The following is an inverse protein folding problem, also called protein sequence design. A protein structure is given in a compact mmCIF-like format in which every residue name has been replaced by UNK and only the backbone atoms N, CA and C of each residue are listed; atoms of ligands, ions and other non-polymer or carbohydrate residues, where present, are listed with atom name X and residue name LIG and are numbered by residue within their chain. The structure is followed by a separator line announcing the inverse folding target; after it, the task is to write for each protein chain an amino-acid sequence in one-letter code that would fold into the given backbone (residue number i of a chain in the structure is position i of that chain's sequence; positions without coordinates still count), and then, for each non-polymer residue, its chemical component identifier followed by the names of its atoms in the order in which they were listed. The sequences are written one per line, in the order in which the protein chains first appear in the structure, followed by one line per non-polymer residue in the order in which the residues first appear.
data_IF_735153568861
#
_entry.id   IF_735153568861
#
_cell.length_a   1.000
_cell.length_b   1.000
_cell.length_c   1.000
_cell.angle_alpha   90.00
_cell.angle_beta   90.00
_cell.angle_gamma   90.00
#
_symmetry.space_group_name_H-M   'P 1'
#
loop_
_entity.id
_entity.type
_entity.pdbx_description
1 polymer ?
#
# COMPACT_ATOMS: atom_id res chain seq x y z
N UNK A 1 6.61 -20.70 9.20
CA UNK A 1 7.20 -20.47 7.95
C UNK A 1 7.85 -18.81 7.94
N UNK A 2 8.26 -18.27 7.41
CA UNK A 2 8.41 -16.74 7.39
C UNK A 2 8.01 -16.43 6.15
N UNK A 3 7.00 -15.62 6.52
CA UNK A 3 6.29 -14.72 5.31
C UNK A 3 6.22 -13.37 5.50
N UNK A 4 6.55 -13.15 4.54
CA UNK A 4 6.60 -11.37 4.21
C UNK A 4 5.44 -10.54 3.82
N UNK A 5 4.30 -9.87 4.05
CA UNK A 5 3.43 -9.45 3.40
C UNK A 5 3.75 -7.66 3.10
N UNK A 6 2.91 -7.37 1.89
CA UNK A 6 3.09 -6.11 1.10
C UNK A 6 1.54 -5.66 0.90
N UNK A 7 1.15 -4.02 1.46
CA UNK A 7 0.39 -3.54 1.35
C UNK A 7 0.43 -2.36 1.32
N UNK A 8 -0.75 -1.25 1.13
CA UNK A 8 -0.87 -0.17 1.41
C UNK A 8 -1.23 0.17 2.99
N UNK A 9 -0.21 -0.18 3.85
CA UNK A 9 -0.30 -0.17 5.11
C UNK A 9 -0.73 1.14 6.13
N UNK A 10 0.38 2.24 5.41
CA UNK A 10 0.80 3.26 6.22
C UNK A 10 0.20 4.48 5.61
N UNK A 11 -1.47 4.64 5.09
CA UNK A 11 -2.19 5.66 4.15
C UNK A 11 -3.15 6.17 5.20
N UNK A 12 -2.78 5.99 6.62
CA UNK A 12 -4.02 6.52 7.39
C UNK A 12 -5.49 6.37 7.26
N UNK A 13 -5.87 5.25 6.55
CA UNK A 13 -7.12 4.71 6.52
C UNK A 13 -7.30 3.38 7.23
N UNK A 14 -8.35 3.40 8.32
CA UNK A 14 -9.19 2.63 8.75
C UNK A 14 -9.20 1.26 8.36
N UNK A 15 -9.79 1.17 6.86
CA UNK A 15 -9.80 -0.18 6.36
C UNK A 15 -8.69 -1.07 5.75
N UNK A 16 -7.92 0.20 5.71
CA UNK A 16 -6.31 -0.65 5.31
C UNK A 16 -5.58 -0.94 6.17
N UNK A 17 -5.50 -0.05 7.50
CA UNK A 17 -4.72 -0.20 8.93
C UNK A 17 -5.25 -1.58 9.32
N UNK A 18 -6.88 -1.47 9.76
CA UNK A 18 -7.30 -2.87 10.67
C UNK A 18 -7.26 -4.12 9.41
N UNK A 19 -7.38 -4.16 8.16
CA UNK A 19 -7.19 -5.13 7.16
C UNK A 19 -5.44 -5.71 7.15
N UNK A 20 -4.71 -4.65 7.83
CA UNK A 20 -2.90 -5.21 7.44
C UNK A 20 -2.66 -6.17 8.39
N UNK A 21 -3.57 -6.05 9.74
CA UNK A 21 -3.40 -6.25 11.08
C UNK A 21 -4.20 -7.03 11.44
N UNK A 22 -5.32 -7.46 10.71
CA UNK A 22 -6.29 -8.83 10.46
C UNK A 22 -5.73 -9.97 9.85
N UNK A 23 -4.78 -9.85 8.83
CA UNK A 23 -3.91 -10.15 7.88
C UNK A 23 -2.66 -11.03 8.30
N UNK A 24 -1.84 -10.24 9.36
CA UNK A 24 -1.07 -10.53 9.92
C UNK A 24 -1.05 -11.39 10.72
N UNK A 25 -2.19 -11.16 12.13
CA UNK A 25 -2.70 -12.05 13.04
C UNK A 25 -2.86 -13.46 12.73
N UNK A 26 -3.72 -13.13 11.82
CA UNK A 26 -4.08 -14.27 11.56
C UNK A 26 -3.00 -15.50 10.99
N UNK A 27 -2.53 -14.80 10.27
CA UNK A 27 -0.89 -15.92 9.71
C UNK A 27 0.01 -16.06 11.33
N UNK A 28 0.48 -15.17 11.84
CA UNK A 28 0.63 -15.79 13.44
C UNK A 28 0.22 -16.34 14.03
N UNK A 29 -1.36 -16.62 14.00
CA UNK A 29 -1.92 -17.53 14.47
C UNK A 29 -2.17 -19.08 14.10
N UNK A 30 -1.69 -19.00 12.93
CA UNK A 30 -1.53 -19.97 12.15
C UNK A 30 -0.32 -21.35 12.56
N UNK A 31 0.79 -20.24 12.97
CA UNK A 31 2.25 -20.47 13.66
C UNK A 31 3.37 -20.12 12.52
N UNK A 32 3.03 -18.97 11.10
CA UNK A 32 4.01 -18.50 10.96
C UNK A 32 4.31 -17.35 11.85
N UNK A 33 6.00 -17.24 11.61
CA UNK A 33 7.02 -15.81 11.51
C UNK A 33 6.60 -14.83 10.51
N UNK A 34 5.87 -13.39 10.69
CA UNK A 34 5.04 -12.83 9.38
C UNK A 34 5.64 -11.32 10.19
N UNK A 35 6.11 -10.37 9.07
CA UNK A 35 6.40 -8.87 8.82
C UNK A 35 5.64 -8.63 7.77
N UNK A 36 5.20 -7.17 8.32
CA UNK A 36 4.44 -6.23 6.97
C UNK A 36 5.88 -5.67 6.18
N UNK A 37 6.44 -5.93 4.74
CA UNK A 37 7.37 -5.39 4.48
C UNK A 37 6.72 -3.49 4.33
N UNK A 38 7.40 -2.67 5.22
CA UNK A 38 7.44 -1.07 5.04
C UNK A 38 7.97 -0.78 3.93
N UNK A 39 6.91 -0.54 2.70
CA UNK A 39 6.63 -0.43 1.79
C UNK A 39 5.66 1.24 1.49
N UNK A 40 6.08 2.03 1.26
CA UNK A 40 5.71 3.40 1.12
C UNK A 40 5.75 4.78 -0.09
N UNK A 41 5.86 4.04 -0.67
CA UNK A 41 6.43 5.28 -2.48
C UNK A 41 5.61 6.38 -1.87
N UNK A 42 6.62 7.39 -2.79
CA UNK A 42 6.26 8.55 -2.45
C UNK A 42 4.77 9.30 -2.89
N UNK A 43 3.88 8.56 -4.21
CA UNK A 43 2.88 8.92 -4.22
C UNK A 43 1.82 8.28 -3.01
N UNK A 44 1.89 7.52 -1.96
CA UNK A 44 1.53 7.08 -0.82
C UNK A 44 1.62 8.28 0.17
N UNK A 45 2.85 9.66 -0.28
CA UNK A 45 3.29 10.14 1.11
C UNK A 45 2.61 11.93 0.69
N UNK A 46 2.78 12.40 1.86
CA UNK A 46 2.48 13.69 1.64
C UNK A 46 0.79 14.12 2.28
N UNK A 47 0.34 13.26 3.46
CA UNK A 47 -1.17 13.45 3.96
C UNK A 47 -0.53 14.73 4.98
N UNK A 48 -1.46 14.68 5.50
CA UNK A 48 -1.09 15.78 7.38
C UNK A 48 0.05 17.07 6.82
N UNK A 49 0.61 17.68 5.93
CA UNK A 49 1.57 18.76 5.60
C UNK A 49 0.77 20.02 6.45
N UNK A 50 1.22 20.88 7.75
CA UNK A 50 0.79 21.67 8.51
C UNK A 50 1.08 22.58 7.52
N UNK A 51 2.21 22.88 6.54
CA UNK A 51 1.99 23.81 5.74
C UNK A 51 1.41 23.49 4.00
N UNK A 52 0.86 22.67 3.78
CA UNK A 52 0.19 22.34 2.73
C UNK A 52 -0.63 23.28 2.09
N UNK A 53 -1.09 23.47 0.87
CA UNK A 53 -1.90 24.79 0.58
C UNK A 53 -2.57 23.41 -0.22
N UNK A 54 -3.92 23.33 -0.42
CA UNK A 54 -4.43 22.95 -1.48
C UNK A 54 -5.01 23.58 -2.30
N UNK A 55 -5.73 24.59 -2.54
CA UNK A 55 -6.17 25.50 -3.00
C UNK A 55 -5.14 26.45 -3.82
N UNK A 56 -4.46 26.31 -4.74
CA UNK A 56 -3.94 27.27 -5.90
C UNK A 56 -3.96 28.72 -5.61
N UNK A 57 -5.04 28.92 -5.60
CA UNK A 57 -5.60 30.62 -5.40
C UNK A 57 -5.09 31.48 -3.94
N UNK A 58 -4.84 30.62 -3.09
CA UNK A 58 -4.37 30.77 -1.82
C UNK A 58 -2.66 30.75 -1.89
N UNK A 59 -2.02 30.24 -2.62
CA UNK A 59 -0.75 29.91 -2.97
C UNK A 59 -0.11 31.04 -3.85
N UNK A 60 -0.64 32.01 -3.94
CA UNK A 60 -0.13 33.45 -4.81
C UNK A 60 0.63 34.39 -4.20
N UNK A 61 0.93 34.58 -2.73
CA UNK A 61 1.99 35.16 -2.20
C UNK A 61 1.91 34.89 -1.03
N UNK A 62 2.74 35.53 -0.10
CA UNK A 62 3.07 35.10 0.85
C UNK A 62 2.06 34.89 1.94
N UNK A 63 0.69 36.29 2.04
CA UNK A 63 0.18 36.89 3.14
C UNK A 63 -1.00 36.21 2.34
N UNK A 64 -1.30 35.80 1.39
CA UNK A 64 -2.57 34.62 1.17
C UNK A 64 -2.18 33.15 1.56
N UNK A 65 -0.87 33.08 1.43
CA UNK A 65 -0.30 31.34 2.05
C UNK A 65 -0.58 31.91 3.60
N UNK A 66 0.09 32.82 4.24
CA UNK A 66 -0.18 33.07 5.62
C UNK A 66 -1.38 32.70 6.39
N UNK A 67 -2.44 33.71 5.34
CA UNK A 67 -3.42 33.57 6.19
C UNK A 67 -4.74 32.08 6.02
N UNK A 68 -4.14 31.52 4.79
CA UNK A 68 -4.72 30.40 4.54
C UNK A 68 -3.97 28.97 6.14
N UNK A 69 -2.86 28.88 5.76
CA UNK A 69 -2.41 28.28 6.74
C UNK A 69 -2.84 28.41 8.04
N UNK A 70 -3.01 30.00 8.52
CA UNK A 70 -3.52 30.19 10.19
C UNK A 70 -5.07 29.86 10.08
N UNK A 71 -6.03 29.99 9.12
CA UNK A 71 -7.48 29.60 9.64
C UNK A 71 -7.50 27.99 9.32
N UNK A 72 -6.94 27.22 8.72
CA UNK A 72 -6.80 25.80 8.25
C UNK A 72 -5.57 25.35 9.78
N UNK A 73 -5.24 25.89 10.47
CA UNK A 73 -4.30 25.22 11.26
C UNK A 73 -5.24 24.55 12.38
N UNK A 74 -6.27 24.95 13.17
CA UNK A 74 -6.81 23.86 14.07
C UNK A 74 -7.55 23.16 13.30
N UNK A 75 -8.07 22.53 12.14
CA UNK A 75 -8.22 21.59 11.63
C UNK A 75 -6.70 20.97 11.26
N UNK A 76 -6.03 21.55 10.65
CA UNK A 76 -4.84 20.67 10.43
C UNK A 76 -4.33 19.72 11.86
N UNK A 77 -4.36 20.43 13.12
CA UNK A 77 -3.69 19.86 14.50
C UNK A 77 -4.69 18.72 14.63
N UNK A 78 -5.84 19.00 14.36
CA UNK A 78 -6.86 17.73 14.84
C UNK A 78 -6.75 16.62 13.76
N UNK A 79 -6.52 17.26 12.70
CA UNK A 79 -5.36 16.08 11.57
C UNK A 79 -4.39 15.38 11.75
N UNK A 80 -3.40 16.19 12.41
CA UNK A 80 -2.41 15.11 13.63
C UNK A 80 -2.45 14.06 14.86
N UNK A 81 -3.84 15.01 15.23
CA UNK A 81 -4.10 13.79 16.61
C UNK A 81 -4.90 12.78 16.20
N UNK A 82 -5.42 12.79 14.69
CA UNK A 82 -5.86 11.38 13.95
C UNK A 82 -4.55 10.61 13.60
N UNK A 83 -3.61 11.44 12.76
CA UNK A 83 -2.22 11.11 12.50
C UNK A 83 -1.59 10.37 13.43
N UNK A 84 -1.30 10.70 14.66
CA UNK A 84 -0.90 10.19 15.99
C UNK A 84 -1.49 8.83 16.47
N UNK A 85 -2.93 8.79 16.35
CA UNK A 85 -3.74 7.63 16.49
C UNK A 85 -3.19 6.84 15.52
N UNK A 86 -2.90 7.03 14.60
CA UNK A 86 -2.81 5.50 13.36
C UNK A 86 -0.72 5.37 13.74
N UNK A 87 -0.67 6.30 14.05
CA UNK A 87 1.22 5.94 14.14
C UNK A 87 1.28 4.99 15.18
N UNK A 88 0.91 5.25 16.28
CA UNK A 88 0.44 4.31 17.72
C UNK A 88 0.15 3.39 17.17
N UNK A 89 -0.98 3.10 16.28
CA UNK A 89 -1.63 1.96 16.28
C UNK A 89 -0.71 0.93 15.27
N UNK A 90 0.15 1.78 14.58
CA UNK A 90 1.01 0.89 13.65
C UNK A 90 1.81 0.26 14.09
N UNK A 91 2.92 1.32 15.61
CA UNK A 91 3.93 0.94 15.80
C UNK A 91 3.68 -0.44 16.60
N UNK A 92 2.89 -0.29 17.42
CA UNK A 92 1.95 -0.97 18.54
C UNK A 92 1.69 -2.75 17.99
N UNK A 93 0.99 -2.12 16.99
CA UNK A 93 -0.10 -3.49 16.12
C UNK A 93 1.04 -4.49 15.52
N UNK A 94 2.15 -3.23 14.44
CA UNK A 94 2.01 -3.80 13.07
C UNK A 94 3.41 -4.31 13.36
N UNK A 95 4.25 -5.77 12.65
CA UNK A 95 5.58 -5.98 12.68
C UNK A 95 6.02 -6.06 11.48
N UNK A 96 6.73 -4.71 11.37
CA UNK A 96 7.45 -3.88 10.07
C UNK A 96 8.56 -4.68 10.00
N UNK A 97 9.04 -4.71 8.74
CA UNK A 97 10.36 -5.07 8.00
C UNK A 97 11.73 -4.09 8.67
N UNK A 98 12.96 -4.45 9.08
CA UNK A 98 13.65 -3.73 9.53
C UNK A 98 13.95 -2.47 8.72
N UNK A 99 13.91 -2.56 7.17
CA UNK A 99 14.47 -1.50 6.38
C UNK A 99 12.69 -0.66 5.94
N UNK A 100 12.73 0.37 5.73
CA UNK A 100 11.39 1.39 4.66
C UNK A 100 11.93 1.34 3.43
N UNK A 101 11.55 1.29 2.13
CA UNK A 101 11.39 1.08 1.03
C UNK A 101 10.10 1.97 0.37
N UNK A 102 11.13 2.57 -0.49
CA UNK A 102 9.68 3.52 -0.92
C UNK A 102 9.85 3.10 -2.81
N UNK A 103 10.99 2.57 -3.52
CA UNK A 103 10.67 1.69 -4.76
C UNK A 103 10.92 0.25 -4.70
N UNK A 104 10.34 -0.32 -5.87
CA UNK A 104 10.73 -1.88 -5.90
C UNK A 104 11.96 -1.78 -6.07
N UNK A 105 12.69 -1.43 -7.04
CA UNK A 105 14.11 -0.80 -6.70
C UNK A 105 14.77 -1.08 -5.68
N UNK A 106 14.33 -0.67 -4.62
CA UNK A 106 15.29 -0.76 -3.52
C UNK A 106 14.76 -2.07 -2.64
N UNK A 107 13.58 -2.63 -2.95
CA UNK A 107 12.99 -3.87 -2.06
C UNK A 107 13.82 -5.09 -3.19
N UNK A 108 14.21 -5.09 -4.80
CA UNK A 108 15.34 -5.65 -5.33
C UNK A 108 16.85 -5.80 -4.63
N UNK A 109 16.85 -4.76 -4.34
CA UNK A 109 18.32 -4.68 -4.04
C UNK A 109 18.66 -5.04 -2.25
N UNK A 110 17.31 -4.79 -1.69
CA UNK A 110 17.67 -5.40 -0.78
C UNK A 110 16.52 -6.23 0.21
N UNK A 111 15.82 -7.33 -0.66
CA UNK A 111 14.94 -7.96 -0.37
C UNK A 111 14.87 -8.59 0.60
N UNK A 112 13.79 -8.20 2.07
CA UNK A 112 13.36 -8.50 3.17
C UNK A 112 13.34 -10.23 3.04
N UNK A 113 14.19 -10.96 3.41
CA UNK A 113 14.32 -12.88 3.94
C UNK A 113 13.21 -13.14 3.94
N UNK A 114 12.47 -13.55 3.18
CA UNK A 114 11.53 -15.12 3.72
C UNK A 114 11.04 -16.07 2.80
N UNK A 115 10.16 -17.35 3.51
CA UNK A 115 9.31 -18.41 1.92
C UNK A 115 8.69 -17.91 1.47
N UNK A 116 7.87 -17.11 1.98
CA UNK A 116 6.46 -16.36 0.99
C UNK A 116 6.63 -15.13 0.74
N UNK A 117 6.15 -14.40 -0.17
CA UNK A 117 5.65 -13.40 -0.07
C UNK A 117 4.12 -12.86 -0.10
N UNK A 118 3.67 -12.39 0.10
CA UNK A 118 2.33 -12.51 0.26
C UNK A 118 1.42 -10.78 -0.32
N UNK A 119 1.00 -10.33 -1.23
CA UNK A 119 0.50 -8.90 -1.78
C UNK A 119 -1.13 -8.91 -1.56
N UNK A 120 -1.50 -8.09 -0.96
CA UNK A 120 -2.89 -7.79 -0.51
C UNK A 120 -3.71 -7.19 0.35
N UNK A 121 -5.19 -8.05 0.34
CA UNK A 121 -5.60 -7.29 1.35
C UNK A 121 -6.62 -6.23 1.16
N UNK A 122 -6.08 -5.24 -0.04
CA UNK A 122 -6.35 -3.88 -0.04
C UNK A 122 -6.79 -3.55 -1.56
N UNK A 123 -7.07 -2.63 -1.95
CA UNK A 123 -7.08 -2.20 -3.38
C UNK A 123 -5.84 -1.98 -4.01
N UNK A 124 -4.73 -2.79 -3.71
CA UNK A 124 -3.45 -2.77 -4.43
C UNK A 124 -2.98 -2.56 -6.20
N UNK A 125 -4.17 -3.53 -6.34
CA UNK A 125 -4.52 -3.38 -7.81
C UNK A 125 -4.79 -2.60 -8.70
N UNK A 126 -5.58 -1.41 -8.13
CA UNK A 126 -6.20 0.13 -8.72
C UNK A 126 -5.18 0.80 -9.39
N UNK A 127 -5.50 0.36 -10.84
CA UNK A 127 -4.80 0.66 -11.70
C UNK A 127 -5.38 2.46 -12.21
N UNK A 128 -6.61 2.54 -11.66
CA UNK A 128 -7.24 4.14 -11.53
C UNK A 128 -6.62 4.99 -10.54
N UNK A 129 -5.07 5.10 -9.56
CA UNK A 129 -4.10 4.59 -8.64
C UNK A 129 -3.08 4.53 -8.96
N UNK A 130 -2.25 5.04 -8.69
CA UNK A 130 -0.61 4.92 -8.98
C UNK A 130 -0.13 3.54 -8.52
N UNK A 131 -1.03 2.85 -6.78
CA UNK A 131 -0.83 1.75 -6.52
C UNK A 131 -0.50 0.40 -7.75
N UNK A 132 -1.77 0.90 -8.72
CA UNK A 132 -2.14 -0.40 -9.08
C UNK A 132 -1.34 -0.26 -10.69
N UNK A 133 -0.50 0.62 -10.61
CA UNK A 133 0.58 0.54 -11.47
C UNK A 133 2.16 0.38 -11.08
N UNK A 134 2.67 0.02 -9.50
CA UNK A 134 3.45 -0.25 -8.96
C UNK A 134 3.55 -1.90 -8.98
N UNK A 135 5.06 -2.34 -9.29
CA UNK A 135 5.37 -3.73 -9.90
C UNK A 135 5.03 -4.35 -8.48
N UNK A 136 6.07 -3.21 -7.57
CA UNK A 136 6.50 -3.89 -5.58
C UNK A 136 4.46 -4.72 -5.14
N UNK A 137 3.36 -3.87 -5.77
CA UNK A 137 2.27 -4.28 -5.02
C UNK A 137 1.88 -5.69 -6.32
N UNK A 138 2.68 -6.44 -6.95
CA UNK A 138 2.55 -7.48 -7.85
C UNK A 138 3.58 -8.19 -7.23
N UNK A 139 4.42 -8.24 -6.15
CA UNK A 139 5.43 -8.92 -5.71
C UNK A 139 6.55 -9.11 -6.59
N UNK A 140 6.72 -7.94 -7.62
CA UNK A 140 7.92 -8.27 -8.79
C UNK A 140 9.08 -8.30 -8.41
N UNK A 141 9.66 -7.40 -7.08
CA UNK A 141 11.18 -7.53 -6.61
C UNK A 141 11.20 -9.13 -6.17
N UNK A 142 10.82 -9.57 -5.86
CA UNK A 142 10.61 -11.41 -5.44
C UNK A 142 11.17 -12.27 -6.77
N UNK A 143 12.39 -12.91 -5.97
CA UNK A 143 13.04 -13.98 -7.37
C UNK A 143 12.11 -15.50 -7.09
N UNK A 144 12.20 -15.80 -8.47
CA UNK A 144 11.62 -17.01 -8.83
C UNK A 144 11.41 -18.20 -7.86
N UNK A 145 12.09 -18.25 -7.57
CA UNK A 145 12.85 -19.21 -6.42
C UNK A 145 12.30 -19.20 -5.05
N UNK A 146 11.13 -18.10 -4.96
CA UNK A 146 10.60 -18.16 -3.44
C UNK A 146 8.68 -17.79 -4.40
N UNK A 147 8.07 -18.48 -3.61
CA UNK A 147 6.81 -18.44 -3.56
C UNK A 147 6.17 -16.90 -3.82
N UNK A 148 5.29 -16.10 -4.47
CA UNK A 148 4.74 -15.15 -4.51
C UNK A 148 2.81 -15.41 -4.64
N UNK A 149 2.44 -14.89 -3.61
CA UNK A 149 0.97 -15.02 -3.58
C UNK A 149 0.28 -13.89 -3.54
N UNK A 150 -0.97 -13.90 -3.98
CA UNK A 150 -2.06 -12.53 -3.46
C UNK A 150 -2.90 -13.04 -2.54
N UNK A 151 -3.32 -12.51 -1.60
CA UNK A 151 -4.78 -12.65 -0.78
C UNK A 151 -5.68 -11.27 -0.68
N UNK A 152 -6.30 -11.97 -1.46
CA UNK A 152 -7.78 -10.77 -1.59
C UNK A 152 -7.22 -9.45 -1.63
N UNK A 153 -6.44 -9.29 -3.09
CA UNK A 153 -5.95 -8.35 -3.84
C UNK A 153 -7.06 -7.43 -4.59
N UNK A 154 -7.54 -6.42 -4.95
CA UNK A 154 -8.82 -5.92 -5.34
C UNK A 154 -7.89 -4.62 -6.31
N UNK A 155 -8.89 -4.58 -7.58
CA UNK A 155 -8.91 -3.83 -8.58
C UNK A 155 -9.88 -2.44 -8.50
N UNK A 156 -10.58 -2.47 -7.50
CA UNK A 156 -11.62 -1.71 -6.96
C UNK A 156 -12.55 -1.47 -8.22
N UNK A 157 -12.28 -1.82 -9.08
CA UNK A 157 -12.62 -1.34 -10.41
C UNK A 157 -13.52 -2.44 -11.34
N UNK A 158 -14.06 -2.68 -12.04
CA UNK A 158 -14.54 -3.55 -13.06
C UNK A 158 -13.88 -3.64 -14.87
N UNK A 159 -13.05 -2.90 -14.62
CA UNK A 159 -12.25 -2.81 -16.16
C UNK A 159 -11.33 -2.58 -15.48
N UNK A 160 -9.81 -2.84 -16.55
CA UNK A 160 -8.52 -2.50 -16.35
C UNK A 160 -8.19 -1.91 -17.88
N UNK A 161 -7.95 0.08 -18.09
CA UNK A 161 -7.47 0.37 -19.17
C UNK A 161 -6.68 -0.46 -19.77
N UNK A 162 -6.46 -0.16 -21.62
CA UNK A 162 -5.81 -1.35 -22.80
C UNK A 162 -4.12 -1.21 -22.06
N UNK A 163 -3.96 0.21 -21.76
CA UNK A 163 -2.65 0.02 -21.75
C UNK A 163 -1.99 -0.11 -20.64
N UNK A 164 -2.61 -0.18 -19.11
CA UNK A 164 -2.16 -1.00 -18.51
C UNK A 164 -2.58 -2.91 -18.14
N UNK A 165 -3.33 -3.24 -18.97
CA UNK A 165 -3.64 -4.75 -19.24
C UNK A 165 -2.40 -5.67 -19.39
N UNK A 166 -1.37 -5.39 -20.20
CA UNK A 166 -0.03 -6.17 -20.84
C UNK A 166 0.69 -5.72 -19.06
N UNK A 167 0.69 -4.84 -18.62
CA UNK A 167 1.45 -4.73 -17.34
C UNK A 167 0.82 -5.27 -16.28
N UNK A 168 -0.30 -5.89 -15.96
CA UNK A 168 -0.81 -6.35 -15.30
C UNK A 168 -1.01 -7.76 -15.70
N UNK A 169 -1.17 -8.56 -16.62
CA UNK A 169 -1.23 -9.65 -17.34
C UNK A 169 0.39 -9.89 -16.77
N UNK A 170 1.34 -9.58 -17.18
CA UNK A 170 2.75 -9.96 -16.94
C UNK A 170 3.37 -10.10 -15.63
N UNK A 171 2.91 -8.99 -14.57
CA UNK A 171 3.40 -9.06 -13.48
C UNK A 171 2.47 -10.23 -12.45
N UNK A 172 0.77 -10.44 -12.84
CA UNK A 172 0.48 -11.21 -12.27
C UNK A 172 0.78 -13.19 -12.89
N UNK A 173 0.94 -13.24 -14.10
CA UNK A 173 1.86 -14.46 -14.24
C UNK A 173 2.57 -14.98 -13.89
N UNK A 174 3.99 -13.92 -12.71
CA UNK A 174 4.88 -14.28 -11.86
C UNK A 174 4.16 -15.15 -10.50
N UNK A 175 2.84 -14.83 -9.78
CA UNK A 175 2.49 -15.19 -9.05
C UNK A 175 2.10 -16.95 -8.69
N UNK A 176 2.39 -17.22 -8.25
CA UNK A 176 2.49 -18.71 -7.94
C UNK A 176 0.89 -19.09 -7.83
N UNK A 177 0.23 -18.01 -6.63
CA UNK A 177 -1.13 -18.32 -6.42
C UNK A 177 -1.71 -16.69 -6.22
N UNK A 178 -3.15 -16.71 -7.09
CA UNK A 178 -3.87 -15.91 -7.24
C UNK A 178 -5.33 -15.87 -6.24
N UNK A 179 -5.33 -14.59 -5.39
CA UNK A 179 -6.31 -14.84 -4.55
C UNK A 179 -7.29 -13.12 -4.56
N UNK A 180 -8.37 -13.04 -4.96
CA UNK A 180 -8.59 -11.33 -5.43
C UNK A 180 -10.51 -11.26 -4.52
N UNK A 181 -10.89 -10.28 -3.62
CA UNK A 181 -12.05 -10.59 -2.88
C UNK A 181 -13.56 -10.14 -3.92
N UNK A 182 -13.43 -9.76 -5.04
CA UNK A 182 -14.32 -9.21 -5.64
C UNK A 182 -14.68 -10.16 -6.84
N UNK A 183 -15.84 -9.96 -7.63
CA UNK A 183 -15.94 -11.38 -8.60
C UNK A 183 -15.68 -10.70 -9.90
N UNK A 184 -15.85 -8.98 -9.69
CA UNK A 184 -14.93 -8.02 -10.81
C UNK A 184 -13.57 -8.26 -10.92
N UNK A 185 -13.15 -8.58 -9.99
CA UNK A 185 -11.43 -9.09 -10.38
C UNK A 185 -11.20 -10.47 -10.35
N UNK A 186 -11.71 -11.31 -10.28
CA UNK A 186 -11.49 -12.96 -10.97
C UNK A 186 -12.56 -12.61 -12.63
N UNK A 187 -13.42 -11.62 -12.75
CA UNK A 187 -13.24 -11.28 -14.40
C UNK A 187 -12.09 -10.53 -14.85
N UNK A 188 -11.72 -10.21 -14.34
CA UNK A 188 -10.52 -9.22 -14.82
C UNK A 188 -9.42 -10.17 -15.40
N UNK A 189 -9.14 -10.99 -14.30
CA UNK A 189 -8.30 -12.20 -14.11
C UNK A 189 -8.59 -13.00 -15.27
N UNK A 190 -9.47 -13.18 -15.81
CA UNK A 190 -9.64 -14.22 -16.66
C UNK A 190 -10.27 -13.75 -18.14
N UNK A 191 -9.90 -12.58 -18.44
CA UNK A 191 -10.04 -11.78 -19.38
C UNK A 191 -8.63 -10.63 -19.95
N UNK A 192 -7.44 -11.48 -18.99
CA UNK A 192 -6.18 -10.90 -19.12
C UNK A 192 -5.80 -12.05 -19.96
#
# INVERSE_FOLDING_TARGET
MKVCTITCHDVYNHGASLQAYALIEYLKQIGNDVEIIDYKPDYLSGHYKIISIDNPKWNKNYITKLTYIILKLPFKLEALKRKKAFDTFKNKFMSLSKYRYTSNIQLINNIPKADVYLCGSDQIWNCLRDNGKDPAFYLDFVPDSKIRASYAASFATETIDNKYKNFVRENLLKLDRISVREKSGKKIINEL
#
